data_IF_987211953779
#
_entry.id   IF_987211953779
#
_cell.length_a   1.000
_cell.length_b   1.000
_cell.length_c   1.000
_cell.angle_alpha   90.00
_cell.angle_beta   90.00
_cell.angle_gamma   90.00
#
_symmetry.space_group_name_H-M   'P 1'
#
loop_
_entity.id
_entity.type
_entity.pdbx_description
1 polymer ?
#
# COMPACT_ATOMS: atom_id res chain seq x y z
N UNK A 1 -56.97 -15.08 -56.26
CA UNK A 1 -55.96 -15.48 -56.40
C UNK A 1 -54.84 -14.86 -55.31
N UNK A 2 -54.80 -15.63 -54.13
CA UNK A 2 -54.54 -14.78 -53.04
C UNK A 2 -52.77 -15.11 -52.32
N UNK A 3 -52.06 -14.34 -52.36
CA UNK A 3 -50.76 -14.51 -52.28
C UNK A 3 -49.98 -14.43 -50.71
N UNK A 4 -49.69 -15.93 -49.92
CA UNK A 4 -49.52 -16.15 -48.94
C UNK A 4 -48.27 -15.56 -48.74
N UNK A 5 -47.90 -14.33 -47.85
CA UNK A 5 -46.30 -14.03 -47.50
C UNK A 5 -46.35 -14.74 -46.29
N UNK A 6 -44.99 -15.59 -46.30
CA UNK A 6 -45.00 -16.45 -45.32
C UNK A 6 -43.52 -15.14 -44.78
N UNK A 7 -43.84 -14.65 -43.68
CA UNK A 7 -42.61 -13.95 -42.93
C UNK A 7 -41.75 -14.90 -41.98
N UNK A 8 -41.17 -14.61 -42.58
CA UNK A 8 -39.67 -15.25 -41.46
C UNK A 8 -39.30 -14.65 -40.23
N UNK A 9 -39.97 -14.80 -39.26
CA UNK A 9 -39.52 -14.61 -38.13
C UNK A 9 -37.81 -14.73 -37.78
N UNK A 10 -36.34 -14.62 -37.98
CA UNK A 10 -35.66 -14.39 -37.85
C UNK A 10 -35.51 -13.91 -35.97
N UNK A 11 -35.24 -14.75 -35.34
CA UNK A 11 -35.56 -14.83 -33.99
C UNK A 11 -33.63 -14.79 -33.71
N UNK A 12 -32.90 -13.61 -33.37
CA UNK A 12 -31.41 -13.09 -33.25
C UNK A 12 -31.51 -14.01 -31.91
N UNK A 13 -31.00 -15.35 -31.60
CA UNK A 13 -30.41 -14.89 -29.96
C UNK A 13 -29.53 -13.82 -29.83
N UNK A 14 -29.33 -13.17 -29.04
CA UNK A 14 -28.49 -12.16 -28.29
C UNK A 14 -28.15 -13.16 -27.46
N UNK A 15 -27.31 -13.89 -27.14
CA UNK A 15 -26.29 -14.57 -26.39
C UNK A 15 -25.87 -13.72 -25.73
N UNK A 16 -25.89 -13.06 -24.08
CA UNK A 16 -25.22 -12.21 -23.50
C UNK A 16 -23.71 -12.68 -23.54
N UNK A 17 -23.10 -12.33 -24.59
CA UNK A 17 -21.03 -13.03 -24.19
C UNK A 17 -20.32 -12.26 -22.41
N UNK A 18 -21.11 -11.46 -22.08
CA UNK A 18 -20.52 -10.47 -20.92
C UNK A 18 -20.87 -12.17 -20.04
N UNK A 19 -21.43 -13.42 -19.78
CA UNK A 19 -21.42 -13.96 -18.68
C UNK A 19 -20.40 -15.33 -18.16
N UNK A 20 -19.21 -14.94 -19.08
CA UNK A 20 -18.61 -15.99 -19.03
C UNK A 20 -17.10 -15.05 -18.29
N UNK A 21 -17.29 -14.00 -18.04
CA UNK A 21 -16.17 -13.38 -17.52
C UNK A 21 -16.48 -13.83 -16.01
N UNK A 22 -17.04 -13.54 -15.34
CA UNK A 22 -17.62 -13.55 -13.94
C UNK A 22 -17.29 -15.10 -13.54
N UNK A 23 -15.60 -15.56 -13.32
CA UNK A 23 -15.41 -17.03 -13.15
C UNK A 23 -15.61 -17.09 -11.52
N UNK A 24 -15.87 -15.93 -10.66
CA UNK A 24 -16.00 -16.45 -9.19
C UNK A 24 -17.27 -16.06 -8.92
N UNK A 25 -17.75 -17.00 -8.23
CA UNK A 25 -19.15 -17.43 -7.54
C UNK A 25 -19.28 -15.93 -6.81
N UNK A 26 -20.22 -14.91 -6.62
CA UNK A 26 -19.96 -13.94 -5.82
C UNK A 26 -20.97 -14.23 -4.77
N UNK A 27 -21.43 -15.26 -4.32
CA UNK A 27 -21.81 -16.14 -3.25
C UNK A 27 -20.36 -16.51 -2.12
N UNK A 28 -19.85 -17.38 -3.10
CA UNK A 28 -18.30 -18.28 -2.69
C UNK A 28 -17.41 -16.67 -1.44
N UNK A 29 -17.31 -15.44 -3.17
CA UNK A 29 -16.74 -14.54 -2.56
C UNK A 29 -16.99 -13.36 -1.34
N UNK A 30 -18.44 -13.82 -1.40
CA UNK A 30 -19.06 -12.87 -0.25
C UNK A 30 -18.81 -13.76 1.26
N UNK A 31 -19.11 -14.99 1.06
CA UNK A 31 -18.86 -15.65 2.44
C UNK A 31 -17.04 -15.95 2.60
N UNK A 32 -16.27 -16.05 1.53
CA UNK A 32 -15.02 -15.75 2.11
C UNK A 32 -14.72 -14.41 2.68
N UNK A 33 -15.24 -13.05 2.40
CA UNK A 33 -15.05 -12.02 2.96
C UNK A 33 -15.58 -11.69 4.40
N UNK A 34 -17.00 -12.59 4.77
CA UNK A 34 -17.72 -12.31 5.59
C UNK A 34 -17.07 -13.65 6.79
N UNK A 35 -16.39 -14.24 6.50
CA UNK A 35 -15.67 -15.20 7.47
C UNK A 35 -14.08 -14.77 7.37
N UNK A 36 -13.41 -13.36 7.29
CA UNK A 36 -12.42 -12.93 7.39
C UNK A 36 -12.68 -11.71 8.51
N UNK A 37 -12.29 -11.75 9.89
CA UNK A 37 -12.53 -11.26 11.08
C UNK A 37 -10.98 -10.75 10.85
N UNK A 38 -11.16 -9.38 10.27
CA UNK A 38 -10.35 -8.22 10.33
C UNK A 38 -10.00 -8.00 11.85
N UNK A 39 -8.62 -8.05 12.34
CA UNK A 39 -8.58 -7.33 13.88
C UNK A 39 -9.15 -6.13 13.98
N UNK A 40 -9.84 -5.76 14.81
CA UNK A 40 -10.06 -4.49 15.36
C UNK A 40 -9.39 -3.68 15.77
N UNK A 41 -8.35 -2.72 14.74
CA UNK A 41 -8.06 -2.21 15.05
C UNK A 41 -8.03 -1.03 16.09
N UNK A 42 -7.95 -0.56 17.32
CA UNK A 42 -8.59 0.35 18.34
C UNK A 42 -8.06 1.19 17.29
N UNK A 43 -8.76 1.89 16.45
CA UNK A 43 -8.09 3.38 16.66
C UNK A 43 -8.09 4.30 17.48
N UNK A 44 -6.86 4.98 18.03
CA UNK A 44 -6.90 5.51 19.06
C UNK A 44 -7.57 7.05 18.41
N UNK A 45 -8.16 7.71 19.17
CA UNK A 45 -8.69 8.90 18.67
C UNK A 45 -7.73 10.03 18.95
N UNK A 46 -6.12 9.74 19.13
CA UNK A 46 -5.18 10.56 19.04
C UNK A 46 -4.65 10.69 17.84
N UNK A 47 -4.06 11.89 16.89
CA UNK A 47 -3.95 11.85 15.96
C UNK A 47 -2.77 12.91 15.68
N UNK A 48 -1.77 12.39 15.50
CA UNK A 48 -0.04 13.13 15.21
C UNK A 48 0.26 13.51 13.60
N UNK A 49 0.35 15.34 13.22
CA UNK A 49 0.31 15.18 11.79
C UNK A 49 2.27 15.08 12.02
N UNK A 50 3.01 14.44 10.77
CA UNK A 50 4.19 14.65 10.70
C UNK A 50 4.48 15.97 10.85
N UNK A 51 3.96 16.83 10.26
CA UNK A 51 4.44 18.36 10.05
C UNK A 51 4.55 18.64 11.34
N UNK A 52 3.78 18.52 12.45
CA UNK A 52 3.90 19.02 13.72
C UNK A 52 4.96 18.68 14.52
N UNK A 53 5.47 17.44 13.66
CA UNK A 53 6.80 16.95 14.32
C UNK A 53 8.47 16.94 13.55
N UNK A 54 7.91 17.84 12.78
CA UNK A 54 9.80 17.91 12.20
C UNK A 54 9.73 17.79 10.45
N UNK A 55 8.95 16.99 10.11
CA UNK A 55 9.11 16.14 8.58
C UNK A 55 8.40 18.06 8.01
N UNK A 56 9.01 18.20 6.80
CA UNK A 56 8.69 19.13 6.17
C UNK A 56 8.59 18.78 4.30
N UNK A 57 8.36 19.55 3.36
CA UNK A 57 8.41 19.26 1.98
C UNK A 57 9.20 19.31 1.82
N UNK A 58 10.13 21.02 1.73
CA UNK A 58 11.71 20.91 1.07
C UNK A 58 12.70 20.58 2.21
N UNK A 59 12.90 19.37 2.17
CA UNK A 59 13.86 19.11 3.31
C UNK A 59 14.38 17.77 2.48
N UNK A 60 15.77 16.86 3.13
CA UNK A 60 15.58 15.67 2.36
C UNK A 60 14.81 14.78 3.05
N UNK A 61 15.11 13.51 2.22
CA UNK A 61 14.22 12.09 2.25
C UNK A 61 15.09 11.75 3.85
N UNK A 62 16.03 12.04 3.89
CA UNK A 62 16.81 11.85 5.26
C UNK A 62 16.18 12.14 6.48
N UNK A 63 16.03 13.34 6.28
CA UNK A 63 15.74 14.40 7.53
C UNK A 63 14.35 13.66 7.90
N UNK A 64 13.30 13.50 6.55
CA UNK A 64 12.02 13.17 6.55
C UNK A 64 11.54 11.98 7.44
N UNK A 65 12.72 11.13 7.04
CA UNK A 65 12.63 9.96 6.98
C UNK A 65 13.11 9.50 9.08
N UNK A 66 14.09 10.26 9.71
CA UNK A 66 14.37 10.61 11.06
C UNK A 66 12.72 10.89 11.55
N UNK A 67 12.21 12.18 11.46
CA UNK A 67 11.13 12.75 11.77
C UNK A 67 9.58 11.38 11.63
N UNK A 68 9.47 11.09 10.57
CA UNK A 68 8.50 10.04 10.58
C UNK A 68 8.59 8.79 11.61
N UNK A 69 10.25 8.32 11.41
CA UNK A 69 10.49 7.25 12.23
C UNK A 69 10.38 7.41 13.66
N UNK A 70 10.94 9.33 13.80
CA UNK A 70 10.78 9.13 15.61
C UNK A 70 9.22 9.84 16.20
N UNK A 71 8.38 9.71 15.23
CA UNK A 71 6.89 10.26 15.45
C UNK A 71 7.03 8.62 15.91
N UNK A 72 6.57 7.80 14.96
CA UNK A 72 6.21 6.60 15.00
C UNK A 72 6.52 6.00 16.39
N UNK A 73 7.34 5.62 16.92
CA UNK A 73 8.18 5.44 17.84
C UNK A 73 8.01 6.23 19.34
N UNK A 74 7.43 7.44 19.17
CA UNK A 74 6.61 8.26 20.55
C UNK A 74 5.73 8.05 20.43
N UNK A 75 4.83 7.65 19.63
CA UNK A 75 3.58 7.34 19.39
C UNK A 75 3.16 5.76 19.73
N UNK A 76 3.63 4.79 19.65
CA UNK A 76 3.60 3.69 19.90
C UNK A 76 4.20 3.75 21.57
N UNK A 77 4.74 4.40 21.93
CA UNK A 77 5.44 4.62 22.98
C UNK A 77 4.43 4.80 24.08
N UNK A 78 3.60 6.13 23.40
CA UNK A 78 2.33 6.69 24.24
C UNK A 78 1.44 5.63 24.41
N UNK A 79 0.81 4.38 23.88
CA UNK A 79 0.25 2.99 24.05
C UNK A 79 -0.27 3.62 22.73
N UNK A 80 -0.36 4.24 21.20
CA UNK A 80 -0.90 4.04 20.33
C UNK A 80 -1.37 5.22 20.13
N UNK A 81 -1.21 5.28 18.70
CA UNK A 81 -1.97 6.55 17.76
C UNK A 81 -2.11 6.49 16.32
N UNK A 82 -2.83 7.59 15.81
CA UNK A 82 -2.60 6.95 14.18
C UNK A 82 -1.51 8.64 14.03
N UNK A 83 -0.86 8.13 13.13
CA UNK A 83 0.34 9.33 12.63
C UNK A 83 -0.23 9.93 11.09
N UNK A 84 -0.43 10.85 11.21
CA UNK A 84 -1.44 11.11 9.60
C UNK A 84 -0.45 12.02 8.90
N UNK A 85 -0.51 11.62 7.62
CA UNK A 85 0.58 12.27 6.57
C UNK A 85 -0.51 13.02 5.97
N UNK A 86 -0.29 14.37 6.18
CA UNK A 86 -1.46 15.31 5.26
C UNK A 86 -1.45 16.07 3.93
N UNK A 87 -2.31 16.03 3.40
CA UNK A 87 -2.36 16.47 2.14
C UNK A 87 -1.27 16.71 1.32
N UNK A 88 -0.11 16.57 0.68
CA UNK A 88 1.18 16.97 -0.01
C UNK A 88 1.89 15.65 -0.50
N UNK A 89 2.78 16.12 -1.43
CA UNK A 89 4.47 15.41 -1.54
C UNK A 89 4.82 15.57 -0.36
N UNK A 90 5.71 13.91 0.51
CA UNK A 90 6.14 13.78 1.86
C UNK A 90 7.23 12.54 1.07
N UNK A 91 8.57 13.24 0.46
CA UNK A 91 9.85 12.94 0.17
C UNK A 91 10.60 11.82 1.91
N UNK A 92 10.85 10.72 1.42
CA UNK A 92 10.91 9.83 2.80
C UNK A 92 12.16 9.00 2.37
N UNK A 93 12.52 8.37 3.16
CA UNK A 93 13.41 6.69 3.09
C UNK A 93 13.06 5.56 3.76
N UNK A 94 13.30 4.59 3.62
CA UNK A 94 12.73 3.71 4.87
C UNK A 94 11.74 3.98 6.26
N UNK A 95 10.77 3.55 6.49
CA UNK A 95 9.71 3.67 7.59
C UNK A 95 9.71 2.28 8.41
N UNK A 96 10.01 2.66 9.75
CA UNK A 96 9.88 1.17 10.38
C UNK A 96 8.51 1.57 11.28
N UNK A 97 7.70 0.44 11.17
CA UNK A 97 6.21 0.54 12.39
C UNK A 97 6.89 -0.02 13.54
N UNK A 98 6.17 0.45 13.88
CA UNK A 98 6.21 0.10 15.51
C UNK A 98 4.23 -0.09 16.01
N UNK A 99 4.12 -1.04 17.41
CA UNK A 99 2.95 -1.51 18.13
C UNK A 99 2.34 -0.06 18.02
N UNK A 100 0.48 -0.64 17.79
CA UNK A 100 -0.29 -0.21 18.05
C UNK A 100 -0.27 1.64 17.25
N UNK A 101 0.31 1.53 16.20
CA UNK A 101 0.48 2.75 15.46
C UNK A 101 0.08 2.57 14.19
N UNK A 102 -1.20 3.28 13.56
CA UNK A 102 -2.02 3.59 12.48
C UNK A 102 -1.54 4.57 11.92
N UNK A 103 -0.70 4.19 10.62
CA UNK A 103 -0.14 5.24 9.44
C UNK A 103 -0.84 5.97 8.73
N UNK A 104 -1.56 6.87 8.88
CA UNK A 104 -3.15 7.24 7.54
C UNK A 104 -2.44 8.31 7.26
N UNK A 105 -2.93 7.83 5.73
CA UNK A 105 -2.61 8.95 4.23
C UNK A 105 -3.65 9.80 4.43
N UNK A 106 -3.46 11.14 4.46
CA UNK A 106 -5.15 11.95 3.93
C UNK A 106 -5.07 12.12 2.53
N UNK A 107 -6.44 12.08 2.00
CA UNK A 107 -6.41 12.09 0.75
C UNK A 107 -5.73 13.27 -0.38
N UNK A 108 -4.86 13.08 -1.32
CA UNK A 108 -4.41 14.00 -2.15
C UNK A 108 -2.75 13.65 -1.17
N UNK A 109 -2.56 13.17 -0.22
CA UNK A 109 -1.09 12.73 0.08
C UNK A 109 -0.35 11.81 -0.26
N UNK A 110 1.03 12.04 -0.66
CA UNK A 110 2.23 11.17 -1.74
C UNK A 110 2.94 10.73 -0.68
N UNK A 111 3.31 9.93 -0.06
CA UNK A 111 4.26 9.22 0.97
C UNK A 111 5.43 8.78 -0.35
N UNK A 112 6.10 9.56 -0.72
CA UNK A 112 6.91 9.23 -2.17
C UNK A 112 8.45 8.44 -1.56
N UNK A 113 9.08 7.38 -1.58
CA UNK A 113 10.22 6.67 -1.11
C UNK A 113 11.46 7.20 -2.27
N UNK A 114 12.38 8.08 -1.77
CA UNK A 114 13.81 8.26 -2.37
C UNK A 114 14.28 6.99 -2.68
N UNK A 115 14.77 6.92 -4.09
CA UNK A 115 16.44 6.12 -4.48
C UNK A 115 17.29 7.05 -4.11
N UNK A 116 17.44 6.39 -2.83
CA UNK A 116 18.62 6.46 -1.79
C UNK A 116 19.19 5.29 -1.14
N UNK A 117 20.06 4.33 -1.38
CA UNK A 117 19.84 2.95 -0.35
C UNK A 117 20.23 3.00 0.79
N UNK A 118 21.05 4.14 1.22
CA UNK A 118 21.77 4.41 2.22
C UNK A 118 20.44 4.35 3.30
N UNK A 119 19.31 5.07 2.93
CA UNK A 119 18.12 5.31 3.73
C UNK A 119 17.27 4.20 4.10
N UNK A 120 18.00 2.68 3.55
CA UNK A 120 17.33 1.43 4.17
C UNK A 120 18.26 0.69 4.14
N UNK A 121 18.37 0.98 5.65
CA UNK A 121 19.08 -0.38 6.40
C UNK A 121 19.06 -1.74 6.24
N UNK A 122 20.22 -2.55 6.49
CA UNK A 122 20.48 -4.04 6.61
C UNK A 122 19.27 -4.48 7.51
N UNK A 123 18.34 -5.25 7.24
CA UNK A 123 17.28 -5.73 8.07
C UNK A 123 17.44 -7.41 7.87
N UNK A 124 16.47 -7.92 9.35
CA UNK A 124 16.37 -9.53 9.09
C UNK A 124 15.68 -9.83 8.35
N UNK A 125 15.25 -10.18 7.29
CA UNK A 125 14.38 -10.76 6.37
C UNK A 125 13.92 -12.24 6.14
N UNK A 126 13.64 -12.54 5.11
CA UNK A 126 13.71 -13.44 3.90
C UNK A 126 13.48 -13.63 2.50
N UNK A 127 13.90 -14.18 2.04
CA UNK A 127 14.17 -14.09 0.22
C UNK A 127 13.97 -15.56 0.03
N UNK A 128 12.84 -15.80 -1.12
CA UNK A 128 12.26 -17.63 -1.35
C UNK A 128 12.40 -18.13 -0.07
N UNK A 129 12.11 -17.99 1.58
CA UNK A 129 12.26 -18.73 2.10
C UNK A 129 13.24 -18.99 3.00
N UNK A 130 14.56 -18.43 3.03
CA UNK A 130 16.17 -17.95 3.28
C UNK A 130 15.70 -17.33 3.91
N UNK A 131 16.26 -16.89 5.12
CA UNK A 131 16.74 -16.36 6.17
C UNK A 131 17.41 -15.57 6.05
N UNK A 132 17.63 -14.05 5.51
CA UNK A 132 19.11 -13.47 5.24
C UNK A 132 18.73 -12.18 5.84
N UNK A 133 20.06 -11.52 5.50
CA UNK A 133 19.91 -9.67 5.82
C UNK A 133 19.63 -9.61 4.56
N UNK A 134 18.97 -8.09 4.59
CA UNK A 134 18.85 -7.26 2.95
C UNK A 134 18.27 -6.16 3.16
N UNK A 135 18.66 -5.10 2.08
CA UNK A 135 17.86 -3.69 2.43
C UNK A 135 16.45 -4.16 3.42
N UNK A 136 16.01 -3.18 3.78
CA UNK A 136 14.69 -2.63 4.33
C UNK A 136 13.70 -2.22 3.06
N UNK A 137 12.66 -2.86 3.48
CA UNK A 137 11.32 -2.02 2.23
C UNK A 137 11.47 -0.94 2.68
N UNK A 138 10.67 -0.75 1.92
CA UNK A 138 9.93 0.78 2.10
C UNK A 138 9.11 0.69 3.38
N UNK A 139 7.72 -0.11 3.94
CA UNK A 139 8.07 0.12 5.12
C UNK A 139 8.36 -1.16 5.61
N UNK A 140 8.81 -1.15 7.02
CA UNK A 140 9.09 -2.74 6.91
C UNK A 140 8.72 -2.63 8.74
N UNK A 141 8.36 -3.66 8.95
CA UNK A 141 7.37 -4.02 9.81
C UNK A 141 8.13 -5.59 10.92
N UNK A 142 8.65 -5.42 12.18
CA UNK A 142 9.41 -6.75 12.63
C UNK A 142 8.70 -7.02 13.86
N UNK A 143 7.82 -8.25 14.45
CA UNK A 143 7.75 -8.53 15.82
C UNK A 143 6.75 -7.44 16.39
N UNK A 144 6.10 -6.68 15.53
CA UNK A 144 4.85 -5.75 16.24
C UNK A 144 3.51 -6.35 15.86
N UNK A 145 2.79 -5.92 16.46
CA UNK A 145 0.95 -5.41 17.02
C UNK A 145 0.51 -4.67 16.42
N UNK A 146 -0.72 -4.73 16.28
CA UNK A 146 -1.58 -3.75 15.82
C UNK A 146 -1.55 -2.50 15.00
N UNK A 147 -1.10 -2.90 14.18
CA UNK A 147 -0.52 -1.88 13.35
C UNK A 147 -1.26 -1.88 11.84
N UNK A 148 -1.46 -0.60 11.23
CA UNK A 148 -2.31 -0.51 9.99
C UNK A 148 -1.58 1.11 9.55
N UNK A 149 -2.17 0.78 8.00
CA UNK A 149 -1.98 1.36 6.74
C UNK A 149 -3.54 2.09 6.18
N UNK A 150 -3.60 3.21 6.69
CA UNK A 150 -5.23 3.51 6.93
C UNK A 150 -5.32 4.98 5.75
N UNK A 151 -6.39 5.24 5.11
CA UNK A 151 -6.53 6.76 4.30
C UNK A 151 -6.87 6.08 2.88
N UNK A 152 -6.96 7.74 2.34
CA UNK A 152 -6.89 7.71 0.36
C UNK A 152 -5.94 8.01 0.10
N UNK A 153 -4.47 8.57 0.55
CA UNK A 153 -4.09 9.60 -0.26
C UNK A 153 -2.84 7.57 -0.76
N UNK A 154 -1.54 8.30 -1.63
CA UNK A 154 -1.03 7.61 -2.10
C UNK A 154 0.83 6.73 -1.48
N UNK A 155 0.79 5.76 -1.69
CA UNK A 155 2.23 5.06 -1.14
C UNK A 155 2.83 5.09 -2.81
N UNK A 156 3.88 5.57 -2.91
CA UNK A 156 5.08 5.94 -4.36
C UNK A 156 6.56 5.18 -3.86
N UNK A 157 6.52 4.28 -4.09
CA UNK A 157 7.63 3.39 -4.22
C UNK A 157 8.97 4.29 -5.26
N UNK A 158 8.66 5.03 -6.01
CA UNK A 158 9.57 5.40 -7.17
C UNK A 158 10.74 4.63 -8.05
N UNK A 159 9.84 3.29 -8.03
CA UNK A 159 10.21 2.32 -9.24
C UNK A 159 10.09 3.05 -10.54
N UNK A 160 11.04 2.56 -11.43
CA UNK A 160 11.27 3.16 -12.74
C UNK A 160 12.77 2.35 -13.26
N UNK A 161 12.84 2.96 -14.52
CA UNK A 161 14.16 2.83 -15.17
C UNK A 161 15.46 3.19 -14.64
N UNK A 162 15.27 4.21 -14.23
CA UNK A 162 16.46 5.28 -13.73
C UNK A 162 16.49 5.16 -12.53
N UNK A 163 15.53 4.38 -11.31
CA UNK A 163 16.14 4.10 -10.05
C UNK A 163 16.40 2.86 -9.95
N UNK A 164 14.97 2.14 -9.07
CA UNK A 164 15.44 0.93 -8.66
C UNK A 164 15.55 -0.43 -9.61
N UNK A 165 14.78 0.03 -10.53
CA UNK A 165 14.72 -1.09 -11.61
C UNK A 165 16.12 -1.79 -11.93
N UNK A 166 17.41 -0.80 -12.48
CA UNK A 166 18.74 -0.83 -12.88
C UNK A 166 19.27 -1.66 -11.86
N UNK A 167 19.05 -1.47 -10.50
CA UNK A 167 19.55 -2.57 -9.28
C UNK A 167 18.87 -4.04 -9.51
N UNK A 168 18.07 -4.47 -9.75
CA UNK A 168 17.59 -5.80 -10.04
C UNK A 168 18.48 -6.75 -10.89
N UNK A 169 19.68 -6.62 -10.90
CA UNK A 169 20.23 -7.51 -11.30
C UNK A 169 20.28 -7.74 -13.22
N UNK A 170 19.50 -6.98 -13.62
CA UNK A 170 19.27 -7.01 -15.47
C UNK A 170 20.90 -7.30 -15.88
N UNK A 171 21.50 -6.75 -15.33
CA UNK A 171 23.17 -6.53 -16.48
C UNK A 171 23.92 -8.37 -16.22
N UNK A 172 22.64 -9.26 -15.56
CA UNK A 172 23.03 -10.18 -15.91
C UNK A 172 22.82 -11.46 -17.62
N UNK A 173 21.88 -10.80 -18.05
CA UNK A 173 21.22 -11.00 -19.10
C UNK A 173 21.35 -10.65 -20.34
N UNK A 174 22.29 -9.66 -20.51
CA UNK A 174 22.24 -8.39 -21.36
C UNK A 174 23.11 -8.82 -22.16
#
# INVERSE_FOLDING_TARGET
MKKFFKTLLVALLLIPSCAWANGWNNAEYQRIEQSIQLPGIKQSAKKYAISAYGAKQNVSAAQNQKAINKLIALVSKKGGGTVVIPKDTWRTGAIEMKSFVDLHLEEGAVLQFAFEPKLYPLVRTSWEGIACWNYSPCIYAYKVTDIAITGKGTIDGGGNNDTWWPMNGNTRFG
#
